data_IF_165202827925
#
_entry.id   IF_165202827925
#
_cell.length_a   1.000
_cell.length_b   1.000
_cell.length_c   1.000
_cell.angle_alpha   90.00
_cell.angle_beta   90.00
_cell.angle_gamma   90.00
#
_symmetry.space_group_name_H-M   'P 1'
#
loop_
_entity.id
_entity.type
_entity.pdbx_description
1 polymer ?
#
# COMPACT_ATOMS: atom_id res chain seq x y z
N UNK A 1 22.83 -12.63 -12.13
CA UNK A 1 24.11 -12.33 -11.34
C UNK A 1 23.26 -12.71 -9.63
N UNK A 2 23.60 -13.24 -8.82
CA UNK A 2 22.95 -13.67 -7.67
C UNK A 2 23.81 -12.61 -6.58
N UNK A 3 23.15 -11.28 -6.15
CA UNK A 3 23.03 -10.23 -5.34
C UNK A 3 22.85 -10.48 -3.71
N UNK A 4 23.23 -11.27 -2.67
CA UNK A 4 22.51 -11.09 -1.74
C UNK A 4 21.70 -9.90 -1.14
N UNK A 5 20.88 -9.77 -0.74
CA UNK A 5 19.48 -8.67 -0.56
C UNK A 5 19.37 -9.47 0.81
N UNK A 6 19.19 -8.53 1.93
CA UNK A 6 18.17 -7.85 3.02
C UNK A 6 16.95 -7.74 2.95
N UNK A 7 16.16 -8.80 3.62
CA UNK A 7 14.69 -8.44 3.96
C UNK A 7 14.43 -8.84 5.08
N UNK A 8 13.38 -8.16 5.44
CA UNK A 8 12.54 -7.81 6.97
C UNK A 8 11.18 -8.44 6.55
N UNK A 9 10.77 -8.96 7.65
CA UNK A 9 9.45 -9.73 7.79
C UNK A 9 9.52 -9.77 9.39
N UNK A 10 8.41 -9.26 10.25
CA UNK A 10 7.89 -9.29 11.61
C UNK A 10 7.53 -10.24 12.18
N UNK A 11 7.49 -10.96 11.28
CA UNK A 11 6.85 -12.82 11.51
C UNK A 11 8.31 -13.40 11.64
N UNK A 12 9.16 -13.12 10.88
CA UNK A 12 10.51 -13.68 10.84
C UNK A 12 11.96 -13.31 11.59
N UNK A 13 11.65 -11.92 11.81
CA UNK A 13 12.77 -10.95 11.82
C UNK A 13 12.62 -10.69 13.82
N UNK A 14 11.13 -10.76 13.95
CA UNK A 14 11.37 -10.79 15.42
C UNK A 14 10.78 -12.03 16.07
N UNK A 15 11.57 -12.09 17.40
CA UNK A 15 11.35 -13.08 18.10
C UNK A 15 9.99 -13.16 18.70
N UNK A 16 8.88 -13.85 18.08
CA UNK A 16 7.82 -13.28 19.02
C UNK A 16 7.73 -14.00 20.37
N UNK A 17 8.42 -14.74 20.88
CA UNK A 17 8.38 -15.37 22.54
C UNK A 17 8.58 -14.70 23.46
N UNK A 18 9.40 -13.48 22.90
CA UNK A 18 10.05 -12.37 23.80
C UNK A 18 9.52 -11.29 23.45
N UNK A 19 8.40 -11.09 24.71
CA UNK A 19 7.96 -9.38 24.93
C UNK A 19 8.28 -8.47 25.00
N UNK A 20 9.62 -8.58 25.21
CA UNK A 20 10.44 -7.32 25.86
C UNK A 20 11.49 -6.77 24.84
N UNK A 21 11.74 -8.07 23.17
CA UNK A 21 12.55 -7.55 22.25
C UNK A 21 11.38 -7.44 21.37
N UNK A 22 9.85 -7.84 21.46
CA UNK A 22 9.10 -7.45 20.63
C UNK A 22 8.95 -5.85 20.45
N UNK A 23 8.52 -5.78 22.00
CA UNK A 23 7.99 -4.03 22.28
C UNK A 23 9.26 -3.19 21.50
N UNK A 24 10.54 -3.20 22.06
CA UNK A 24 11.88 -2.70 21.08
C UNK A 24 11.38 -2.56 19.30
N UNK A 25 11.36 -4.36 18.80
CA UNK A 25 11.30 -4.19 17.38
C UNK A 25 9.97 -3.65 16.94
N UNK A 26 9.10 -3.46 17.82
CA UNK A 26 7.12 -2.05 17.23
C UNK A 26 8.11 -1.08 17.49
N UNK A 27 8.45 -0.43 18.11
CA UNK A 27 8.88 0.74 18.10
C UNK A 27 10.18 1.20 17.30
N UNK A 28 10.86 -0.27 17.27
CA UNK A 28 11.75 0.67 15.56
C UNK A 28 11.42 0.25 13.81
N UNK A 29 9.90 -0.23 14.32
CA UNK A 29 9.23 -0.35 12.61
C UNK A 29 9.22 0.65 12.14
N UNK A 30 8.76 1.42 12.17
CA UNK A 30 8.95 3.14 11.87
C UNK A 30 10.11 3.79 11.28
N UNK A 31 11.21 3.37 11.57
CA UNK A 31 12.99 3.27 11.07
C UNK A 31 13.17 2.32 10.28
N UNK A 32 12.81 1.15 10.54
CA UNK A 32 12.78 -0.01 9.57
C UNK A 32 12.26 0.46 8.11
N UNK A 33 10.95 1.17 7.99
CA UNK A 33 9.81 1.22 6.99
C UNK A 33 10.80 2.36 6.21
N UNK A 34 11.10 3.46 7.29
CA UNK A 34 11.46 4.31 6.28
C UNK A 34 13.02 4.62 6.07
N UNK A 35 13.77 3.04 6.47
CA UNK A 35 15.00 3.23 5.70
C UNK A 35 15.11 2.02 4.64
N UNK A 36 13.91 1.54 4.45
CA UNK A 36 13.64 0.33 3.60
C UNK A 36 13.93 0.81 1.98
N UNK A 37 14.59 -0.14 1.32
CA UNK A 37 14.66 0.73 -0.15
C UNK A 37 13.64 0.31 -0.92
N UNK A 38 12.87 -0.87 -0.10
CA UNK A 38 11.53 -1.01 -0.86
C UNK A 38 10.44 -2.01 -0.11
N UNK A 39 9.83 -1.17 0.09
CA UNK A 39 8.62 -2.35 0.83
C UNK A 39 7.38 -3.28 -0.01
N UNK A 40 7.80 -4.40 0.31
CA UNK A 40 6.72 -5.50 -0.94
C UNK A 40 5.56 -5.78 0.17
N UNK A 41 4.42 -5.93 -0.17
CA UNK A 41 3.17 -5.68 -0.03
C UNK A 41 2.65 -7.11 -0.57
N UNK A 42 2.01 -8.35 -0.32
CA UNK A 42 1.39 -8.97 -0.93
C UNK A 42 -0.23 -9.67 -0.43
N UNK A 43 -1.10 -9.08 -1.54
CA UNK A 43 -2.40 -9.38 -1.28
C UNK A 43 -2.82 -10.81 -1.55
N UNK A 44 -2.70 -11.77 -1.85
CA UNK A 44 -2.67 -12.99 -1.90
C UNK A 44 -3.07 -13.09 -3.25
N UNK A 45 -3.19 -14.23 -3.64
CA UNK A 45 -3.68 -14.72 -4.84
C UNK A 45 -4.94 -13.81 -5.51
N UNK A 46 -4.62 -13.43 -7.07
CA UNK A 46 -5.78 -12.35 -7.86
C UNK A 46 -7.15 -12.43 -7.42
N UNK A 47 -7.97 -12.28 -7.07
CA UNK A 47 -9.39 -12.13 -6.97
C UNK A 47 -10.08 -11.41 -7.49
N UNK A 48 -11.26 -11.56 -7.91
CA UNK A 48 -11.94 -10.65 -8.56
C UNK A 48 -12.29 -9.50 -7.93
N UNK A 49 -12.37 -8.94 -6.98
CA UNK A 49 -12.32 -7.88 -5.95
C UNK A 49 -10.86 -7.18 -5.69
N UNK A 50 -9.58 -7.88 -5.45
CA UNK A 50 -8.29 -7.34 -6.06
C UNK A 50 -7.78 -6.72 -7.25
N UNK A 51 -8.46 -7.70 -8.15
CA UNK A 51 -8.22 -7.13 -9.64
C UNK A 51 -9.20 -5.55 -10.24
N UNK A 52 -10.01 -6.02 -9.36
CA UNK A 52 -11.16 -4.79 -9.83
C UNK A 52 -10.49 -3.54 -9.29
N UNK A 53 -9.17 -3.91 -8.09
CA UNK A 53 -9.51 -2.81 -6.97
C UNK A 53 -8.03 -2.05 -7.89
N UNK A 54 -7.47 -2.70 -8.34
CA UNK A 54 -5.84 -2.75 -8.70
C UNK A 54 -6.43 -1.92 -9.94
N UNK A 55 -6.96 -2.56 -10.73
CA UNK A 55 -7.69 -1.88 -11.98
C UNK A 55 -8.25 -0.35 -11.60
N UNK A 56 -9.06 -0.24 -10.99
CA UNK A 56 -9.37 0.95 -10.38
C UNK A 56 -8.47 2.07 -9.91
N UNK A 57 -7.22 1.67 -9.29
CA UNK A 57 -6.42 2.44 -8.89
C UNK A 57 -5.28 2.87 -10.10
N UNK A 58 -5.05 1.79 -10.72
CA UNK A 58 -4.69 2.21 -12.37
C UNK A 58 -5.13 3.09 -13.34
N UNK A 59 -5.94 3.30 -13.69
CA UNK A 59 -6.97 4.00 -13.92
C UNK A 59 -7.08 5.31 -13.32
N UNK A 60 -6.85 5.45 -12.33
CA UNK A 60 -7.04 6.68 -11.48
C UNK A 60 -5.76 7.40 -11.99
N UNK A 61 -4.91 6.28 -11.43
CA UNK A 61 -3.35 7.06 -11.44
C UNK A 61 -2.90 7.93 -13.64
N UNK A 62 -3.68 6.77 -14.08
CA UNK A 62 -3.90 7.27 -16.01
C UNK A 62 -4.21 8.45 -15.72
N UNK A 63 -5.55 8.49 -15.25
CA UNK A 63 -6.31 9.92 -15.18
C UNK A 63 -5.58 10.99 -14.67
N UNK A 64 -5.02 11.21 -13.53
CA UNK A 64 -4.61 11.71 -12.65
C UNK A 64 -3.06 12.18 -13.33
N UNK A 65 -2.81 11.56 -14.11
CA UNK A 65 -1.34 11.88 -15.31
C UNK A 65 -1.56 12.77 -16.15
N UNK A 66 -2.13 12.61 -16.61
CA UNK A 66 -3.54 12.77 -17.92
C UNK A 66 -3.91 14.46 -17.63
N UNK A 67 -5.04 14.62 -16.68
CA UNK A 67 -5.54 15.47 -16.25
C UNK A 67 -5.02 16.25 -14.84
N UNK A 68 -3.90 16.05 -14.63
CA UNK A 68 -3.84 16.48 -12.74
C UNK A 68 -4.56 16.18 -12.31
N UNK A 69 -4.63 17.08 -10.87
CA UNK A 69 -5.46 17.05 -9.74
C UNK A 69 -7.06 17.37 -10.04
N UNK A 70 -6.93 17.76 -11.36
CA UNK A 70 -8.57 18.10 -11.84
C UNK A 70 -9.89 17.32 -12.13
N UNK A 71 -8.79 16.14 -11.95
CA UNK A 71 -9.99 14.87 -12.29
C UNK A 71 -11.36 14.85 -11.47
N UNK A 72 -12.34 15.16 -12.41
CA UNK A 72 -13.91 15.51 -12.07
C UNK A 72 -14.89 14.31 -12.24
N UNK A 73 -14.45 13.54 -13.35
CA UNK A 73 -15.56 12.07 -12.99
C UNK A 73 -15.26 11.44 -11.66
N UNK A 74 -16.75 10.85 -11.60
CA UNK A 74 -17.21 10.56 -10.06
C UNK A 74 -15.76 9.13 -10.16
N UNK A 75 -14.95 9.16 -8.89
CA UNK A 75 -14.32 7.80 -8.54
C UNK A 75 -14.95 6.82 -8.05
N UNK A 76 -15.46 5.52 -8.74
CA UNK A 76 -16.47 4.76 -7.90
C UNK A 76 -16.17 4.01 -6.66
N UNK A 77 -16.13 4.89 -5.39
CA UNK A 77 -15.60 4.56 -4.03
C UNK A 77 -16.25 2.52 -4.16
N UNK A 78 -17.36 2.66 -3.96
CA UNK A 78 -17.44 1.29 -3.84
C UNK A 78 -17.00 0.04 -4.45
N UNK A 79 -16.03 -0.02 -5.85
CA UNK A 79 -14.90 -0.88 -6.32
C UNK A 79 -14.12 -0.99 -5.90
N UNK A 80 -13.70 0.55 -5.04
CA UNK A 80 -12.24 0.50 -3.96
C UNK A 80 -12.58 -0.21 -3.14
N UNK A 81 -13.85 0.35 -2.37
CA UNK A 81 -14.27 -0.28 -1.02
C UNK A 81 -13.54 -1.71 -1.06
N UNK A 82 -13.79 -2.49 -1.54
CA UNK A 82 -13.98 -4.01 -1.90
C UNK A 82 -12.03 -4.19 -1.66
N UNK A 83 -11.09 -3.46 -2.31
CA UNK A 83 -10.02 -3.85 -2.20
C UNK A 83 -9.52 -2.64 -0.72
N UNK A 84 -9.83 -1.83 0.25
CA UNK A 84 -9.55 -1.75 1.15
C UNK A 84 -10.45 -2.26 1.98
N UNK A 85 -10.90 -3.21 1.88
CA UNK A 85 -11.55 -4.37 3.39
C UNK A 85 -10.90 -5.07 3.21
N UNK A 86 -9.84 -5.93 2.42
CA UNK A 86 -8.76 -6.68 2.37
C UNK A 86 -7.93 -6.36 3.65
N UNK A 87 -7.74 -7.85 4.73
CA UNK A 87 -7.20 -7.57 5.43
C UNK A 87 -5.64 -6.86 5.91
N UNK A 88 -4.98 -6.72 4.83
CA UNK A 88 -4.30 -6.16 4.72
C UNK A 88 -4.44 -4.40 5.18
N UNK A 89 -5.20 -4.06 4.60
CA UNK A 89 -6.16 -2.68 4.54
C UNK A 89 -6.81 -1.86 5.95
N UNK A 90 -7.02 -3.54 6.52
CA UNK A 90 -7.48 -3.06 7.75
C UNK A 90 -6.52 -3.10 8.92
N UNK A 91 -5.25 -3.59 9.25
CA UNK A 91 -4.41 -3.05 9.55
C UNK A 91 -3.82 -1.76 9.99
N UNK A 92 -3.86 -1.19 10.99
CA UNK A 92 -2.97 0.36 11.13
C UNK A 92 -2.33 0.92 10.51
N UNK A 93 -1.19 -0.52 9.97
CA UNK A 93 0.15 -0.65 10.07
C UNK A 93 0.21 0.35 8.24
N UNK A 94 -0.68 0.43 7.17
CA UNK A 94 -0.50 0.66 6.57
C UNK A 94 -0.33 2.41 5.54
N UNK A 95 -0.66 3.21 7.19
CA UNK A 95 0.09 4.42 6.98
C UNK A 95 1.43 4.57 7.56
N UNK A 96 1.93 3.60 7.63
CA UNK A 96 3.84 3.39 8.23
C UNK A 96 4.25 2.97 6.97
N UNK A 97 3.66 1.85 6.53
CA UNK A 97 4.35 1.73 4.59
C UNK A 97 3.80 2.40 4.10
N UNK A 98 2.83 3.42 4.18
CA UNK A 98 2.72 4.20 2.98
C UNK A 98 3.45 5.58 2.86
N UNK A 99 3.53 6.24 4.22
CA UNK A 99 3.94 7.26 4.09
C UNK A 99 5.35 7.98 4.12
N UNK A 100 5.90 6.57 4.97
CA UNK A 100 7.22 7.10 5.51
C UNK A 100 8.19 5.88 4.49
N UNK A 101 7.93 4.90 3.29
CA UNK A 101 8.93 4.47 2.31
C UNK A 101 8.76 5.12 1.18
N UNK A 102 10.18 5.20 0.54
CA UNK A 102 10.35 6.02 -0.43
C UNK A 102 9.92 5.08 -1.85
N UNK A 103 9.44 3.52 -1.48
CA UNK A 103 8.79 2.69 -2.71
C UNK A 103 8.31 1.55 -2.18
N UNK A 104 6.99 1.55 -2.46
CA UNK A 104 6.39 0.68 -2.42
C UNK A 104 5.67 -0.33 -3.31
N UNK A 105 6.14 -1.55 -3.76
CA UNK A 105 4.91 -2.30 -4.37
C UNK A 105 4.11 -3.13 -3.58
N UNK A 106 2.67 -3.17 -4.73
CA UNK A 106 2.05 -4.08 -4.24
C UNK A 106 1.78 -5.43 -4.95
N UNK A 107 1.84 -6.18 -4.68
CA UNK A 107 1.82 -7.73 -5.51
C UNK A 107 0.23 -8.61 -4.84
N UNK A 108 -0.55 -9.31 -6.27
CA UNK A 108 -1.83 -9.99 -5.96
C UNK A 108 -1.25 -10.63 -7.48
N UNK A 109 -1.08 -12.06 -7.06
CA UNK A 109 -1.07 -13.10 -8.06
C UNK A 109 0.25 -12.37 -9.02
N UNK A 110 -0.14 -12.63 -10.59
CA UNK A 110 0.71 -11.76 -11.18
C UNK A 110 0.56 -10.40 -11.63
N UNK A 111 -0.52 -9.90 -11.05
CA UNK A 111 -0.61 -7.75 -11.08
C UNK A 111 0.15 -7.69 -10.08
N UNK A 112 1.25 -6.22 -10.88
CA UNK A 112 2.05 -5.65 -9.99
C UNK A 112 1.24 -3.75 -9.54
N UNK A 113 1.44 -3.41 -8.36
CA UNK A 113 1.17 -1.82 -8.66
C UNK A 113 1.94 -1.56 -8.26
N UNK A 114 2.82 -0.27 -8.73
CA UNK A 114 4.11 0.93 -8.11
C UNK A 114 3.57 1.54 -7.45
N UNK A 115 4.64 2.42 -6.70
CA UNK A 115 4.40 3.36 -5.92
C UNK A 115 4.01 4.52 -6.42
N UNK A 116 4.23 4.76 -7.55
CA UNK A 116 3.87 5.77 -8.25
C UNK A 116 2.32 5.93 -8.62
N UNK A 117 2.08 4.91 -9.42
CA UNK A 117 0.16 4.51 -9.44
C UNK A 117 -0.51 4.82 -8.00
N UNK A 118 0.22 4.51 -7.09
CA UNK A 118 -0.25 4.07 -5.60
C UNK A 118 -0.12 5.72 -4.90
N UNK A 119 0.65 6.34 -5.16
CA UNK A 119 1.11 8.06 -4.57
C UNK A 119 0.02 8.72 -5.52
N UNK A 120 -0.35 8.18 -6.98
CA UNK A 120 -1.06 9.44 -7.33
C UNK A 120 -2.33 9.37 -7.22
N UNK A 121 -2.87 8.44 -7.65
CA UNK A 121 -4.46 7.61 -7.06
C UNK A 121 -4.54 7.65 -5.31
N UNK A 122 -3.66 7.35 -4.85
CA UNK A 122 -4.13 7.67 -3.47
C UNK A 122 -4.15 9.42 -2.83
N UNK A 123 -3.46 10.31 -3.52
CA UNK A 123 -3.27 11.83 -3.81
C UNK A 123 -4.91 12.28 -4.34
N UNK A 124 -5.59 11.70 -5.45
CA UNK A 124 -6.50 11.82 -5.70
C UNK A 124 -7.70 11.24 -4.77
N UNK A 125 -7.45 10.20 -4.08
CA UNK A 125 -8.84 9.36 -3.26
C UNK A 125 -8.77 10.30 -2.28
N UNK A 126 -7.58 10.87 -1.27
CA UNK A 126 -7.72 11.68 0.39
C UNK A 126 -8.41 12.87 -0.55
N UNK A 127 -8.23 13.94 -1.36
CA UNK A 127 -8.25 14.83 -1.49
C UNK A 127 -10.34 14.81 -2.12
N UNK A 128 -10.46 13.40 -2.83
CA UNK A 128 -12.12 13.19 -2.45
C UNK A 128 -13.00 12.49 -1.30
N UNK A 129 -12.37 12.23 -0.32
CA UNK A 129 -12.46 11.96 0.73
C UNK A 129 -12.71 12.91 1.97
N UNK A 130 -11.74 13.66 1.77
CA UNK A 130 -12.08 14.97 2.51
C UNK A 130 -13.40 15.93 2.16
N UNK A 131 -13.48 15.65 0.91
CA UNK A 131 -14.62 16.75 0.01
C UNK A 131 -16.10 16.00 0.22
N UNK A 132 -15.76 14.89 0.32
CA UNK A 132 -16.89 14.39 1.02
C UNK A 132 -17.63 14.22 2.39
N UNK A 133 -16.91 14.06 3.11
CA UNK A 133 -17.07 14.35 4.55
C UNK A 133 -16.87 15.84 4.93
N UNK A 134 -16.70 17.00 4.03
CA UNK A 134 -16.92 18.29 4.31
C UNK A 134 -18.24 19.23 3.61
#
# INVERSE_FOLDING_TARGET
THRPRSLWADAVCINQRDNKEKGHQVALMAKIYSNANCVLVWLGESNGAIHAGIGCFRRLADAAWKYGLRYNKKVDFDSSNAFFTQDWFAGLWIVQEYVLTSSVKIYSGPDVLSHQELSLAGSVFLLKLVRYHS
#
